data_IF_156393520262
#
_entry.id   IF_156393520262
#
_cell.length_a   1.000
_cell.length_b   1.000
_cell.length_c   1.000
_cell.angle_alpha   90.00
_cell.angle_beta   90.00
_cell.angle_gamma   90.00
#
_symmetry.space_group_name_H-M   'P 1'
#
loop_
_entity.id
_entity.type
_entity.pdbx_description
1 polymer ?
#
# COMPACT_ATOMS: atom_id res chain seq x y z
N UNK A 1 0.62 29.08 -33.98
CA UNK A 1 -0.32 27.80 -33.55
C UNK A 1 -1.56 28.28 -32.24
N UNK A 2 -2.67 28.58 -32.33
CA UNK A 2 -3.52 28.99 -31.19
C UNK A 2 -3.51 27.64 -30.25
N UNK A 3 -2.69 27.39 -29.52
CA UNK A 3 -2.96 26.65 -28.39
C UNK A 3 -4.01 26.60 -27.56
N UNK A 4 -4.54 25.73 -27.83
CA UNK A 4 -5.86 25.53 -26.59
C UNK A 4 -5.77 24.72 -25.57
N UNK A 5 -5.89 24.83 -24.09
CA UNK A 5 -5.73 23.96 -22.80
C UNK A 5 -7.09 22.96 -23.10
N UNK A 6 -6.58 21.84 -22.96
CA UNK A 6 -7.19 20.73 -22.42
C UNK A 6 -8.61 21.22 -21.46
N UNK A 7 -9.86 20.90 -21.48
CA UNK A 7 -10.99 21.19 -20.87
C UNK A 7 -11.83 20.41 -21.01
N UNK A 8 -12.38 19.67 -19.47
CA UNK A 8 -13.14 18.22 -19.45
C UNK A 8 -14.58 19.00 -19.42
N UNK A 9 -15.38 18.14 -20.07
CA UNK A 9 -16.86 18.25 -20.25
C UNK A 9 -17.48 17.98 -18.64
N UNK A 10 -18.49 17.83 -18.15
CA UNK A 10 -18.97 17.15 -16.96
C UNK A 10 -20.09 15.61 -17.00
N UNK A 11 -19.53 15.17 -18.69
CA UNK A 11 -20.34 14.03 -19.28
C UNK A 11 -18.96 13.16 -19.23
N UNK A 12 -17.82 13.25 -19.45
CA UNK A 12 -16.18 13.03 -19.08
C UNK A 12 -15.97 12.69 -17.78
N UNK A 13 -16.80 12.92 -16.91
CA UNK A 13 -16.09 12.46 -15.31
C UNK A 13 -16.46 11.41 -15.00
N UNK A 14 -14.97 10.60 -14.76
CA UNK A 14 -14.42 9.31 -14.53
C UNK A 14 -14.94 9.46 -12.66
N UNK A 15 -15.55 8.77 -11.92
CA UNK A 15 -15.11 8.95 -10.71
C UNK A 15 -14.86 7.40 -9.67
N UNK A 16 -14.06 7.53 -8.72
CA UNK A 16 -13.64 6.05 -7.93
C UNK A 16 -13.93 5.82 -6.76
N UNK A 17 -14.00 5.03 -6.01
CA UNK A 17 -14.25 4.55 -4.99
C UNK A 17 -13.12 4.80 -4.24
N UNK A 18 -12.66 5.25 -3.13
CA UNK A 18 -11.44 5.36 -2.20
C UNK A 18 -12.33 4.56 -0.98
N UNK A 19 -11.48 3.56 -0.23
CA UNK A 19 -11.89 3.56 1.43
C UNK A 19 -10.59 3.74 1.93
N UNK A 20 -10.73 4.65 3.41
CA UNK A 20 -9.42 5.13 3.97
C UNK A 20 -10.25 4.97 5.73
N UNK A 21 -8.93 3.82 5.71
CA UNK A 21 -9.06 3.60 7.80
C UNK A 21 -8.38 4.43 7.91
N UNK A 22 -9.52 5.16 9.13
CA UNK A 22 -9.09 6.66 10.17
C UNK A 22 -8.59 5.87 11.62
N UNK A 23 -8.11 4.41 11.90
CA UNK A 23 -7.82 4.10 12.85
C UNK A 23 -6.40 3.90 13.46
N UNK A 24 -5.98 4.44 14.52
CA UNK A 24 -4.54 4.67 14.66
C UNK A 24 -4.15 6.21 14.08
N UNK A 25 -4.27 6.83 13.04
CA UNK A 25 -4.12 8.11 12.43
C UNK A 25 -4.38 9.38 12.71
N UNK A 26 -3.35 10.66 12.78
CA UNK A 26 -4.19 11.72 13.31
C UNK A 26 -5.58 12.34 12.74
N UNK A 27 -6.50 12.94 12.86
CA UNK A 27 -7.55 14.05 12.84
C UNK A 27 -7.30 14.61 11.37
N UNK A 28 -6.17 15.14 11.60
CA UNK A 28 -5.85 16.23 10.33
C UNK A 28 -4.89 15.49 9.17
N UNK A 29 -4.41 14.35 9.44
CA UNK A 29 -3.68 13.82 7.97
C UNK A 29 -4.71 13.17 7.41
N UNK A 30 -5.64 12.59 8.04
CA UNK A 30 -7.07 11.34 6.93
C UNK A 30 -7.68 12.45 6.73
N UNK A 31 -8.09 13.67 7.27
CA UNK A 31 -9.17 15.02 6.58
C UNK A 31 -8.36 15.57 5.60
N UNK A 32 -6.90 16.14 5.42
CA UNK A 32 -6.47 15.93 4.40
C UNK A 32 -6.15 15.56 3.35
N UNK A 33 -5.58 14.01 3.86
CA UNK A 33 -6.19 13.12 2.72
C UNK A 33 -7.29 12.92 1.94
N UNK A 34 -8.51 13.14 2.50
CA UNK A 34 -9.63 13.02 2.23
C UNK A 34 -9.89 13.86 1.53
N UNK A 35 -9.83 15.24 1.55
CA UNK A 35 -10.07 16.57 0.77
C UNK A 35 -9.13 16.44 -0.41
N UNK A 36 -8.08 15.77 -0.04
CA UNK A 36 -7.54 16.04 -1.52
C UNK A 36 -8.24 15.48 -2.45
N UNK A 37 -8.88 14.02 -2.36
CA UNK A 37 -9.31 13.25 -3.25
C UNK A 37 -11.17 13.50 -3.56
N UNK A 38 -11.30 14.07 -2.81
CA UNK A 38 -12.60 14.72 -2.94
C UNK A 38 -12.64 16.18 -3.97
N UNK A 39 -11.52 17.06 -4.02
CA UNK A 39 -11.37 18.01 -4.74
C UNK A 39 -10.94 17.39 -6.22
N UNK A 40 -10.22 16.38 -6.31
CA UNK A 40 -9.62 15.56 -7.65
C UNK A 40 -8.23 16.18 -7.95
N UNK A 41 -7.57 16.69 -7.07
CA UNK A 41 -6.39 17.26 -7.11
C UNK A 41 -5.20 16.09 -7.89
N UNK A 42 -5.85 14.78 -7.63
CA UNK A 42 -5.05 14.06 -8.09
C UNK A 42 -5.09 13.63 -9.49
N UNK A 43 -6.13 13.93 -10.09
CA UNK A 43 -6.10 13.86 -11.17
C UNK A 43 -5.45 15.17 -12.08
N UNK A 44 -4.59 15.09 -13.20
CA UNK A 44 -4.03 15.86 -13.70
C UNK A 44 -5.38 16.39 -14.80
N UNK A 45 -6.52 16.08 -15.11
CA UNK A 45 -7.52 16.50 -15.80
C UNK A 45 -8.23 17.44 -14.82
N UNK A 46 -8.07 18.16 -13.41
CA UNK A 46 -8.39 19.03 -12.81
C UNK A 46 -8.91 20.18 -13.18
N UNK A 47 -10.50 20.21 -13.25
CA UNK A 47 -10.74 21.50 -13.58
C UNK A 47 -11.51 22.03 -12.70
N UNK A 48 -11.68 23.62 -12.12
CA UNK A 48 -11.73 24.44 -11.33
C UNK A 48 -13.23 24.90 -10.97
N UNK A 49 -14.19 24.63 -11.83
CA UNK A 49 -15.71 24.96 -12.18
C UNK A 49 -16.31 23.50 -11.94
N UNK A 50 -16.00 22.38 -12.15
CA UNK A 50 -16.71 21.03 -12.35
C UNK A 50 -15.98 20.31 -10.94
N UNK A 51 -17.19 19.47 -10.29
CA UNK A 51 -17.11 18.89 -9.33
C UNK A 51 -16.63 17.11 -9.52
N UNK A 52 -15.54 17.42 -10.39
CA UNK A 52 -15.06 16.24 -10.51
C UNK A 52 -14.20 15.10 -9.50
N UNK A 53 -14.28 15.30 -8.23
CA UNK A 53 -13.85 14.61 -7.02
C UNK A 53 -14.51 13.32 -7.29
N UNK A 54 -13.22 12.47 -6.57
CA UNK A 54 -13.88 11.08 -6.74
C UNK A 54 -15.11 10.83 -4.96
N UNK A 55 -15.52 9.42 -5.10
CA UNK A 55 -15.95 9.31 -3.66
C UNK A 55 -14.96 8.64 -2.96
N UNK A 56 -15.40 9.21 -1.64
CA UNK A 56 -14.39 8.81 -0.40
C UNK A 56 -15.38 8.43 0.78
N UNK A 57 -14.97 7.25 1.13
CA UNK A 57 -15.16 6.39 2.44
C UNK A 57 -14.40 6.38 3.53
N UNK A 58 -14.61 6.87 4.39
CA UNK A 58 -13.68 6.63 5.82
C UNK A 58 -14.02 5.78 6.91
N UNK A 59 -13.89 4.73 7.14
CA UNK A 59 -13.78 3.34 8.45
C UNK A 59 -13.52 3.82 9.58
N UNK A 60 -13.60 3.14 10.46
CA UNK A 60 -12.96 3.39 12.07
C UNK A 60 -13.12 4.88 12.92
N UNK A 61 -13.78 5.57 12.10
CA UNK A 61 -13.95 6.62 12.83
C UNK A 61 -14.16 7.15 14.21
N UNK A 62 -14.17 6.24 14.86
CA UNK A 62 -14.14 6.35 16.65
C UNK A 62 -12.63 6.16 16.91
N UNK A 63 -11.68 5.92 16.24
CA UNK A 63 -10.92 5.48 17.03
C UNK A 63 -9.60 6.29 16.39
N UNK A 64 -9.72 7.55 15.89
CA UNK A 64 -8.99 8.71 15.15
C UNK A 64 -8.18 9.22 16.48
N UNK A 65 -7.00 9.60 16.50
CA UNK A 65 -6.53 10.17 17.26
C UNK A 65 -5.83 11.71 17.13
N UNK A 66 -6.20 12.61 18.26
CA UNK A 66 -5.19 13.88 17.94
C UNK A 66 -3.88 14.03 18.83
N UNK A 67 -2.97 14.44 18.63
CA UNK A 67 -1.95 14.45 18.81
C UNK A 67 -1.49 15.98 20.21
N UNK A 68 -0.89 15.41 20.93
CA UNK A 68 -0.84 16.08 22.43
C UNK A 68 -1.99 16.32 23.36
N UNK A 69 -1.96 17.08 23.88
CA UNK A 69 -3.45 18.05 24.53
C UNK A 69 -4.24 18.38 24.21
N UNK A 70 -4.45 18.28 22.12
CA UNK A 70 -5.60 18.76 21.47
C UNK A 70 -6.83 17.96 22.44
N UNK A 71 -6.79 16.46 22.54
CA UNK A 71 -8.49 15.53 22.91
C UNK A 71 -9.02 16.34 24.03
N UNK A 72 -8.19 17.04 25.03
CA UNK A 72 -9.04 17.64 25.85
C UNK A 72 -9.36 19.20 26.24
N UNK A 73 -8.17 20.02 25.38
CA UNK A 73 -8.52 21.10 25.25
C UNK A 73 -9.53 21.85 24.29
N UNK A 74 -9.62 20.58 22.86
CA UNK A 74 -10.01 20.85 21.57
C UNK A 74 -12.17 21.12 22.38
N UNK A 75 -12.59 22.16 21.76
CA UNK A 75 -14.35 22.44 22.02
C UNK A 75 -14.70 22.61 20.67
N UNK A 76 -15.72 22.21 20.60
CA UNK A 76 -16.70 22.30 19.50
C UNK A 76 -17.72 23.61 19.55
N UNK A 77 -17.87 24.80 18.94
CA UNK A 77 -19.20 25.72 19.24
C UNK A 77 -19.50 25.63 18.09
N UNK A 78 -20.92 25.80 18.75
CA UNK A 78 -22.18 26.01 17.49
C UNK A 78 -23.11 26.96 17.95
N UNK A 79 -23.54 28.10 17.55
CA UNK A 79 -24.95 28.86 18.43
C UNK A 79 -26.47 28.65 17.21
N UNK A 80 -27.73 28.74 17.59
CA UNK A 80 -28.59 28.29 16.96
C UNK A 80 -28.86 30.12 16.34
N UNK A 81 -28.86 30.90 16.89
CA UNK A 81 -28.74 32.16 15.83
C UNK A 81 -29.43 33.25 16.77
N UNK A 82 -30.41 32.70 18.20
CA UNK A 82 -31.16 33.43 19.25
C UNK A 82 -30.22 33.94 20.33
N UNK A 83 -30.39 35.12 20.93
CA UNK A 83 -29.49 35.22 22.15
C UNK A 83 -29.14 34.22 22.81
N UNK A 84 -28.05 34.57 23.64
CA UNK A 84 -26.99 33.93 25.06
C UNK A 84 -27.72 31.87 24.53
N UNK A 85 -27.95 32.01 23.09
CA UNK A 85 -27.23 30.25 22.85
C UNK A 85 -26.68 29.61 22.26
N UNK A 86 -25.58 29.95 23.23
CA UNK A 86 -24.02 29.34 22.30
C UNK A 86 -23.87 27.96 23.16
N UNK A 87 -23.89 26.83 22.04
CA UNK A 87 -23.68 25.45 22.67
C UNK A 87 -21.54 25.09 22.58
N UNK A 88 -21.44 24.92 23.59
CA UNK A 88 -19.98 23.99 23.39
C UNK A 88 -19.76 22.76 23.81
N UNK A 89 -19.38 22.06 22.87
CA UNK A 89 -19.17 20.65 23.44
C UNK A 89 -17.36 20.18 23.69
N UNK A 90 -17.20 19.48 24.32
CA UNK A 90 -15.73 18.86 24.45
C UNK A 90 -15.39 18.16 23.12
N UNK A 91 -14.29 17.94 23.04
CA UNK A 91 -13.86 16.67 21.94
C UNK A 91 -14.29 15.13 22.06
N UNK A 92 -14.46 14.75 23.97
CA UNK A 92 -14.65 13.61 24.03
C UNK A 92 -16.16 13.51 23.69
N UNK A 93 -17.00 14.58 24.48
CA UNK A 93 -18.28 14.24 24.25
C UNK A 93 -18.88 14.56 22.63
N UNK A 94 -17.83 15.02 21.83
CA UNK A 94 -18.58 14.41 20.74
C UNK A 94 -18.32 13.53 19.88
N UNK A 95 -17.24 13.18 20.39
CA UNK A 95 -16.95 11.13 19.77
C UNK A 95 -17.81 10.06 20.40
N UNK A 96 -18.01 10.56 21.65
CA UNK A 96 -19.03 9.91 22.51
C UNK A 96 -20.24 9.79 21.72
N UNK A 97 -20.78 11.32 21.65
CA UNK A 97 -22.30 11.37 20.50
C UNK A 97 -21.70 11.05 18.99
N UNK A 98 -21.35 11.49 18.27
CA UNK A 98 -21.20 10.90 16.89
C UNK A 98 -19.70 11.38 15.97
N UNK A 99 -18.73 10.58 16.63
CA UNK A 99 -17.36 10.19 16.24
C UNK A 99 -17.72 11.26 14.26
N UNK A 100 -18.29 10.51 13.76
CA UNK A 100 -18.01 10.59 12.39
C UNK A 100 -18.08 12.26 12.06
N UNK A 101 -18.79 13.15 12.52
CA UNK A 101 -19.03 14.05 12.86
C UNK A 101 -18.03 15.31 13.26
N UNK A 102 -16.70 14.32 13.52
CA UNK A 102 -15.38 14.77 13.89
C UNK A 102 -14.98 14.95 12.77
N UNK A 103 -14.82 14.10 11.63
CA UNK A 103 -13.62 14.10 10.51
C UNK A 103 -14.83 14.77 10.00
N UNK A 104 -15.68 14.44 9.22
CA UNK A 104 -16.93 15.45 8.68
C UNK A 104 -16.38 16.85 8.59
N UNK A 105 -16.60 17.53 9.85
CA UNK A 105 -16.10 18.69 10.33
C UNK A 105 -14.67 18.90 10.03
N UNK A 106 -13.82 18.47 10.26
CA UNK A 106 -12.27 18.79 9.25
C UNK A 106 -12.14 18.91 8.42
N UNK A 107 -13.14 17.77 7.85
CA UNK A 107 -12.86 17.87 6.03
C UNK A 107 -13.97 18.91 5.66
N UNK A 108 -15.15 19.23 5.98
CA UNK A 108 -15.67 20.32 5.47
C UNK A 108 -14.96 21.51 5.54
N UNK A 109 -13.87 21.82 6.43
CA UNK A 109 -12.99 23.23 6.90
C UNK A 109 -12.23 23.41 5.72
N UNK A 110 -11.86 22.10 5.23
CA UNK A 110 -10.91 21.78 4.23
C UNK A 110 -11.29 21.80 2.29
N UNK A 111 -12.79 22.04 2.36
CA UNK A 111 -13.44 22.35 0.77
C UNK A 111 -13.55 23.56 0.89
N UNK A 112 -14.15 24.02 -0.30
CA UNK A 112 -14.50 25.20 -0.80
C UNK A 112 -15.71 25.45 -0.31
N UNK A 113 -15.51 26.78 0.66
CA UNK A 113 -17.05 27.19 0.82
C UNK A 113 -17.86 27.93 -0.41
N UNK A 114 -18.59 26.77 -1.27
CA UNK A 114 -19.38 27.45 -2.41
C UNK A 114 -20.33 26.43 -2.60
N UNK A 115 -21.55 26.51 -3.84
CA UNK A 115 -22.09 25.32 -4.21
C UNK A 115 -21.15 23.87 -4.32
N UNK A 116 -20.12 23.94 -5.58
CA UNK A 116 -19.52 23.26 -5.58
C UNK A 116 -18.54 22.44 -4.72
N UNK A 117 -18.36 22.94 -3.44
CA UNK A 117 -18.03 22.38 -2.49
C UNK A 117 -19.06 21.51 -1.04
N UNK A 118 -20.12 22.21 -1.35
CA UNK A 118 -20.65 21.74 -0.86
C UNK A 118 -21.94 19.99 -1.59
N UNK A 119 -21.40 20.34 -3.25
CA UNK A 119 -21.41 19.39 -3.85
C UNK A 119 -20.80 18.01 -3.20
N UNK A 120 -19.00 18.65 -3.64
CA UNK A 120 -18.27 17.33 -3.12
C UNK A 120 -18.12 16.57 -1.57
N UNK A 121 -18.90 17.74 -0.91
CA UNK A 121 -18.93 17.59 0.78
C UNK A 121 -19.79 15.76 0.42
N UNK A 122 -20.84 15.92 0.11
CA UNK A 122 -22.08 14.75 -0.58
C UNK A 122 -21.43 13.37 -0.90
N UNK A 123 -20.05 13.43 -1.34
CA UNK A 123 -19.31 12.17 -1.92
C UNK A 123 -18.36 11.72 -0.75
N UNK A 124 -18.19 12.65 0.86
CA UNK A 124 -17.96 12.15 1.62
C UNK A 124 -18.58 11.09 2.75
N UNK A 125 -18.22 9.75 2.58
CA UNK A 125 -19.12 8.70 3.84
C UNK A 125 -18.59 8.66 5.08
N UNK A 126 -18.99 8.51 6.16
CA UNK A 126 -17.88 8.64 7.34
C UNK A 126 -18.83 7.50 8.12
N UNK A 127 -18.15 6.29 8.17
CA UNK A 127 -18.45 5.21 9.04
C UNK A 127 -17.91 5.02 10.66
N UNK A 128 -18.66 4.90 11.93
CA UNK A 128 -17.93 4.87 12.96
C UNK A 128 -16.98 3.84 13.19
N UNK A 129 -17.33 2.38 12.63
CA UNK A 129 -17.02 0.81 12.29
C UNK A 129 -15.65 0.94 11.12
N UNK A 130 -15.79 -0.26 10.80
CA UNK A 130 -15.20 -1.55 10.40
C UNK A 130 -16.11 -1.17 8.86
N UNK A 131 -17.20 -1.42 8.82
CA UNK A 131 -18.26 -1.71 8.05
C UNK A 131 -18.47 -0.78 7.31
N UNK A 132 -19.02 -0.79 5.72
CA UNK A 132 -19.81 0.11 4.78
C UNK A 132 -20.57 -0.41 3.97
N UNK A 133 -21.65 -0.16 3.95
CA UNK A 133 -22.61 -0.81 2.90
C UNK A 133 -22.45 -0.82 1.97
N UNK A 134 -21.48 -0.23 1.39
CA UNK A 134 -20.83 0.46 -0.31
C UNK A 134 -19.89 -0.73 -1.46
N UNK A 135 -19.53 -2.16 -0.48
CA UNK A 135 -18.91 -2.74 -1.16
C UNK A 135 -19.26 -2.85 -2.84
N UNK A 136 -20.39 -3.05 -3.33
CA UNK A 136 -20.89 -3.22 -4.14
C UNK A 136 -20.16 -2.04 -5.28
N UNK A 137 -20.10 -1.15 -4.84
CA UNK A 137 -19.71 0.09 -5.55
C UNK A 137 -17.98 0.30 -5.77
N UNK A 138 -17.43 -0.24 -4.35
CA UNK A 138 -16.15 -0.06 -4.62
C UNK A 138 -15.33 -1.39 -5.01
N UNK A 139 -16.00 -2.14 -5.22
CA UNK A 139 -15.67 -3.62 -5.71
C UNK A 139 -15.71 -3.45 -7.36
N UNK A 140 -16.94 -2.64 -7.87
CA UNK A 140 -17.27 -2.26 -9.19
C UNK A 140 -16.20 -1.63 -9.94
N UNK A 141 -15.66 -0.31 -9.41
CA UNK A 141 -14.44 0.40 -9.88
C UNK A 141 -12.76 -0.27 -9.68
N UNK A 142 -12.75 -1.71 -9.17
CA UNK A 142 -11.62 -2.68 -9.10
C UNK A 142 -11.82 -3.80 -9.91
N UNK A 143 -12.73 -3.60 -11.10
CA UNK A 143 -13.54 -4.67 -11.51
C UNK A 143 -12.44 -5.95 -12.37
N UNK A 144 -11.09 -5.87 -12.75
CA UNK A 144 -10.43 -6.43 -13.65
C UNK A 144 -9.18 -6.72 -12.77
N UNK A 145 -8.51 -5.72 -12.43
CA UNK A 145 -7.36 -5.54 -12.07
C UNK A 145 -7.36 -6.64 -10.27
N UNK A 146 -8.40 -5.89 -9.44
CA UNK A 146 -8.49 -6.41 -8.40
C UNK A 146 -8.85 -8.34 -8.44
N UNK A 147 -9.88 -8.02 -8.81
CA UNK A 147 -9.99 -9.58 -9.05
C UNK A 147 -8.96 -10.86 -9.72
N UNK A 148 -8.52 -10.21 -10.39
CA UNK A 148 -7.09 -10.71 -10.53
C UNK A 148 -5.81 -11.35 -10.27
N UNK A 149 -5.88 -9.51 -9.07
CA UNK A 149 -4.93 -9.71 -7.45
C UNK A 149 -5.12 -10.71 -6.65
N UNK A 150 -6.63 -10.67 -6.45
CA UNK A 150 -7.33 -11.49 -5.60
C UNK A 150 -7.30 -13.27 -6.14
N UNK A 151 -7.87 -13.30 -7.02
CA UNK A 151 -7.71 -14.50 -7.74
C UNK A 151 -6.00 -15.47 -7.17
N UNK A 152 -5.10 -13.94 -7.75
CA UNK A 152 -4.04 -14.21 -7.65
C UNK A 152 -3.35 -14.84 -6.87
N UNK A 153 -3.90 -13.80 -5.05
CA UNK A 153 -3.51 -14.16 -4.06
C UNK A 153 -4.32 -15.55 -3.43
N UNK A 154 -5.25 -15.63 -3.76
CA UNK A 154 -6.16 -17.44 -3.41
C UNK A 154 -5.02 -18.14 -4.16
N UNK A 155 -4.62 -18.22 -5.39
CA UNK A 155 -3.96 -19.27 -6.04
C UNK A 155 -2.81 -19.57 -5.03
N UNK A 156 -2.49 -18.05 -5.29
CA UNK A 156 -1.17 -18.05 -3.90
C UNK A 156 -1.04 -18.96 -2.58
N UNK A 157 -2.16 -18.61 -1.85
CA UNK A 157 -2.12 -19.34 -0.96
C UNK A 157 -2.64 -21.03 -1.09
N UNK A 158 -3.54 -21.54 -1.97
CA UNK A 158 -4.13 -22.88 -2.03
C UNK A 158 -2.64 -23.41 -2.65
N UNK A 159 -1.54 -22.84 -3.56
CA UNK A 159 -0.20 -23.11 -3.84
C UNK A 159 0.65 -23.45 -2.53
N UNK A 160 0.09 -22.65 -1.44
CA UNK A 160 1.19 -22.67 -0.14
C UNK A 160 0.42 -23.50 0.43
N UNK A 161 -0.51 -24.23 0.56
CA UNK A 161 -1.61 -24.94 1.66
C UNK A 161 -1.28 -26.24 0.40
N UNK A 162 -0.82 -26.26 -0.81
CA UNK A 162 -0.82 -27.89 -1.15
C UNK A 162 0.79 -28.22 -1.25
N UNK A 163 1.67 -27.90 -0.49
CA UNK A 163 2.59 -28.59 0.04
C UNK A 163 2.56 -30.56 0.70
N UNK A 164 2.26 -31.53 0.10
CA UNK A 164 2.09 -32.55 0.66
C UNK A 164 3.42 -33.25 1.97
N UNK A 165 2.34 -33.10 3.01
CA UNK A 165 3.60 -33.46 3.73
C UNK A 165 3.79 -35.49 3.56
N UNK A 166 4.89 -35.59 3.35
CA UNK A 166 5.71 -36.83 2.86
C UNK A 166 5.37 -37.30 4.01
N UNK A 167 4.25 -38.54 4.19
CA UNK A 167 4.33 -39.48 5.07
C UNK A 167 5.72 -40.72 4.93
N UNK A 168 6.48 -41.11 5.88
CA UNK A 168 7.55 -41.95 5.79
C UNK A 168 6.44 -43.20 5.99
N UNK A 169 6.46 -43.98 5.07
CA UNK A 169 6.17 -45.18 5.12
C UNK A 169 7.16 -46.04 6.15
N UNK A 170 6.52 -46.65 7.22
CA UNK A 170 6.98 -47.30 8.41
C UNK A 170 6.71 -48.27 7.57
N UNK A 171 7.92 -49.85 7.36
CA UNK A 171 8.24 -50.76 7.22
C UNK A 171 8.64 -51.64 8.94
N UNK A 172 8.19 -52.02 9.08
CA UNK A 172 8.09 -53.39 9.97
C UNK A 172 8.77 -54.75 9.48
N UNK A 173 10.29 -54.41 10.47
CA UNK A 173 10.30 -56.28 11.47
C UNK A 173 10.39 -57.20 10.14
N UNK A 174 11.82 -57.81 10.09
CA UNK A 174 12.66 -59.18 10.34
C UNK A 174 13.59 -58.99 10.97
N UNK A 175 14.27 -59.88 11.68
CA UNK A 175 15.04 -59.89 12.43
C UNK A 175 15.92 -61.05 12.30
N UNK A 176 17.60 -60.87 11.89
CA UNK A 176 19.01 -61.42 12.51
C UNK A 176 19.09 -62.89 11.81
N UNK A 177 20.35 -63.48 11.50
CA UNK A 177 21.65 -62.80 11.17
C UNK A 177 22.84 -63.15 11.08
N UNK A 178 23.98 -62.70 11.44
CA UNK A 178 25.75 -63.15 11.27
C UNK A 178 26.14 -62.60 10.00
N UNK A 179 27.59 -61.89 10.23
CA UNK A 179 28.77 -61.67 10.08
C UNK A 179 29.40 -60.68 8.83
N UNK A 180 30.73 -60.17 9.40
CA UNK A 180 31.55 -59.81 9.11
C UNK A 180 31.80 -58.52 8.35
N UNK A 181 32.66 -57.43 9.18
CA UNK A 181 33.48 -56.56 8.97
C UNK A 181 34.79 -56.53 7.67
N UNK A 182 35.11 -55.96 6.58
CA UNK A 182 35.77 -54.41 6.79
C UNK A 182 35.62 -53.27 5.35
N UNK A 183 36.11 -52.60 5.89
CA UNK A 183 36.53 -50.98 5.23
C UNK A 183 36.21 -50.70 3.75
N UNK A 184 35.80 -49.14 3.40
CA UNK A 184 37.39 -48.65 2.68
C UNK A 184 36.12 -47.84 1.44
N UNK A 185 37.04 -46.69 1.68
CA UNK A 185 36.87 -45.06 1.45
C UNK A 185 35.79 -44.86 0.23
N UNK A 186 35.50 -43.85 0.36
CA UNK A 186 35.26 -42.12 -0.16
C UNK A 186 35.06 -42.41 -1.46
N UNK A 187 33.97 -41.81 -2.42
CA UNK A 187 34.29 -40.54 -3.20
C UNK A 187 32.91 -40.16 -3.83
N UNK A 188 32.86 -38.28 -3.23
CA UNK A 188 31.53 -37.68 -3.95
C UNK A 188 30.74 -38.20 -5.13
N UNK A 189 29.60 -37.48 -5.30
CA UNK A 189 28.97 -37.10 -6.42
C UNK A 189 27.94 -36.48 -6.02
N UNK A 190 27.83 -35.39 -5.28
CA UNK A 190 26.56 -34.27 -5.54
C UNK A 190 26.66 -33.33 -6.74
N UNK A 191 25.61 -33.59 -7.10
CA UNK A 191 24.78 -32.69 -8.11
C UNK A 191 25.48 -31.36 -8.90
N UNK A 192 25.68 -31.31 -10.05
CA UNK A 192 25.32 -30.49 -10.55
C UNK A 192 24.49 -29.38 -10.31
N UNK A 193 24.84 -27.90 -9.61
CA UNK A 193 23.92 -26.76 -10.02
C UNK A 193 24.59 -25.98 -10.75
N UNK A 194 23.50 -25.37 -11.19
CA UNK A 194 23.62 -24.60 -12.27
C UNK A 194 24.22 -23.48 -11.84
N UNK A 195 25.12 -22.86 -12.57
CA UNK A 195 25.67 -21.50 -12.48
C UNK A 195 24.63 -20.51 -12.13
N UNK A 196 23.99 -19.87 -11.42
CA UNK A 196 23.25 -18.29 -11.01
C UNK A 196 23.81 -17.66 -12.35
N UNK A 197 22.67 -16.64 -12.99
CA UNK A 197 23.13 -16.18 -14.05
C UNK A 197 23.49 -15.01 -13.31
N UNK A 198 24.21 -14.14 -14.38
CA UNK A 198 24.43 -12.31 -14.05
C UNK A 198 23.43 -11.56 -13.87
N UNK A 199 23.09 -10.54 -13.06
CA UNK A 199 22.06 -9.75 -13.45
C UNK A 199 21.74 -9.00 -14.73
N UNK A 200 20.82 -9.09 -15.36
CA UNK A 200 20.68 -8.31 -16.23
C UNK A 200 20.00 -7.45 -16.81
N UNK A 201 20.55 -6.52 -17.55
CA UNK A 201 19.61 -4.50 -18.03
C UNK A 201 19.90 -3.97 -17.12
N UNK A 202 19.67 -2.87 -16.86
CA UNK A 202 19.98 -1.84 -15.93
C UNK A 202 19.89 -1.73 -14.40
N UNK A 203 21.38 -1.94 -14.07
CA UNK A 203 21.25 -2.32 -12.60
C UNK A 203 20.95 -1.26 -11.44
N UNK A 204 20.39 0.07 -12.19
CA UNK A 204 19.70 0.81 -11.54
C UNK A 204 17.97 0.91 -10.96
N UNK A 205 17.72 -0.77 -11.70
CA UNK A 205 16.73 -1.17 -11.48
C UNK A 205 16.30 -1.88 -10.32
N UNK A 206 17.01 -2.74 -9.96
CA UNK A 206 17.18 -3.50 -8.93
C UNK A 206 17.48 -2.84 -7.41
N UNK A 207 16.94 -3.64 -6.33
CA UNK A 207 16.70 -2.90 -5.38
C UNK A 207 18.54 -3.63 -4.36
N UNK A 208 18.74 -2.55 -4.05
CA UNK A 208 20.12 -2.20 -2.62
C UNK A 208 20.43 -3.56 -2.14
N UNK A 209 19.46 -4.44 -1.25
CA UNK A 209 20.12 -6.15 -1.37
C UNK A 209 20.44 -7.09 -2.15
N UNK A 210 19.65 -6.31 -3.98
CA UNK A 210 19.91 -7.42 -4.33
C UNK A 210 21.39 -7.12 -5.17
N UNK A 211 21.24 -5.96 -5.39
CA UNK A 211 22.92 -5.25 -5.54
C UNK A 211 23.84 -5.87 -4.73
N UNK A 212 23.59 -5.70 -2.96
CA UNK A 212 25.05 -6.61 -1.93
C UNK A 212 24.83 -7.65 -2.54
N UNK A 213 23.82 -8.62 -2.87
CA UNK A 213 24.21 -9.83 -3.20
C UNK A 213 25.02 -10.00 -4.14
N UNK A 214 24.83 -9.84 -5.36
CA UNK A 214 25.66 -9.57 -6.39
C UNK A 214 27.33 -9.29 -6.36
N UNK A 215 27.27 -8.06 -5.65
CA UNK A 215 28.30 -7.50 -5.27
C UNK A 215 29.62 -8.92 -4.43
N UNK A 216 28.99 -8.92 -3.53
CA UNK A 216 29.50 -10.07 -2.39
C UNK A 216 29.93 -11.48 -3.87
N UNK A 217 28.93 -11.87 -4.61
CA UNK A 217 29.56 -12.88 -5.72
C UNK A 217 30.23 -12.66 -6.08
N UNK A 218 30.22 -11.42 -7.07
CA UNK A 218 32.36 -11.05 -7.87
C UNK A 218 33.25 -10.82 -6.46
N UNK A 219 33.23 -10.80 -5.79
CA UNK A 219 33.61 -10.43 -4.89
C UNK A 219 34.59 -8.77 -4.39
N UNK A 220 33.76 -8.66 -4.60
CA UNK A 220 33.27 -6.41 -4.46
C UNK A 220 33.57 -6.70 -2.63
N UNK A 221 33.91 -6.10 -2.38
CA UNK A 221 34.16 -5.32 -0.32
C UNK A 221 33.49 -4.05 -0.36
N UNK A 222 32.49 -4.15 -0.09
CA UNK A 222 31.52 -3.33 -0.08
C UNK A 222 31.85 -2.13 1.09
N UNK A 223 32.19 -1.05 1.22
CA UNK A 223 32.97 -0.18 2.25
C UNK A 223 31.52 0.70 2.68
N UNK A 224 31.78 0.97 4.39
CA UNK A 224 30.73 1.17 4.96
C UNK A 224 30.36 3.00 4.41
N UNK A 225 29.51 3.44 4.02
CA UNK A 225 28.70 4.56 3.36
C UNK A 225 28.39 4.24 2.03
N UNK A 226 28.64 3.36 1.69
CA UNK A 226 28.73 3.18 0.16
C UNK A 226 27.10 3.57 0.08
N UNK A 227 26.30 4.64 -0.72
CA UNK A 227 25.03 4.62 -1.35
C UNK A 227 25.00 3.51 -2.83
N UNK A 228 23.94 3.59 -2.56
CA UNK A 228 23.00 2.48 -3.89
C UNK A 228 23.78 2.70 -5.60
N UNK A 229 24.05 4.08 -5.52
CA UNK A 229 25.00 4.57 -6.63
C UNK A 229 26.19 3.73 -6.77
N UNK A 230 26.92 3.93 -5.84
CA UNK A 230 28.29 3.48 -5.57
C UNK A 230 28.85 1.95 -6.10
N UNK A 231 27.50 0.95 -5.06
CA UNK A 231 27.87 -0.21 -5.75
C UNK A 231 27.26 -0.82 -7.03
N UNK A 232 26.32 0.42 -7.55
CA UNK A 232 25.63 0.03 -9.18
C UNK A 232 26.95 0.15 -9.97
N UNK A 233 28.13 1.54 -9.76
CA UNK A 233 29.18 2.00 -10.02
C UNK A 233 30.33 0.47 -10.18
N UNK A 234 30.32 0.10 -8.80
CA UNK A 234 31.49 -0.66 -8.68
C UNK A 234 31.45 -2.05 -9.72
N UNK A 235 29.84 -2.45 -9.63
CA UNK A 235 29.72 -3.87 -9.88
C UNK A 235 29.62 -3.74 -11.61
N UNK A 236 28.73 -2.41 -11.87
CA UNK A 236 29.08 -2.04 -13.60
C UNK A 236 30.84 -1.97 -13.98
N UNK A 237 31.58 -1.54 -13.89
CA UNK A 237 33.16 -1.55 -13.70
C UNK A 237 33.24 -2.84 -13.58
N UNK A 238 33.15 -4.08 -13.01
CA UNK A 238 33.31 -5.31 -12.87
C UNK A 238 33.13 -5.89 -14.38
N UNK A 239 31.60 -5.60 -14.85
CA UNK A 239 30.92 -6.19 -16.03
C UNK A 239 31.89 -5.68 -17.08
N UNK A 240 32.16 -4.39 -17.60
CA UNK A 240 32.76 -3.68 -18.30
C UNK A 240 34.35 -4.54 -18.55
N UNK A 241 35.14 -4.86 -17.03
CA UNK A 241 35.88 -5.14 -17.25
C UNK A 241 36.10 -7.16 -17.77
N UNK A 242 35.04 -7.95 -16.88
CA UNK A 242 34.85 -9.15 -17.45
C UNK A 242 33.92 -9.34 -18.79
N UNK A 243 33.58 -8.46 -19.99
CA UNK A 243 32.45 -8.97 -20.68
C UNK A 243 32.05 -10.37 -20.54
N UNK A 244 31.33 -10.91 -21.35
CA UNK A 244 30.59 -12.03 -21.53
C UNK A 244 31.18 -12.38 -22.93
N UNK A 245 31.63 -13.37 -23.09
CA UNK A 245 31.88 -13.66 -24.25
C UNK A 245 30.84 -14.45 -24.92
N UNK A 246 30.18 -13.27 -25.80
CA UNK A 246 29.27 -13.39 -26.76
C UNK A 246 29.73 -14.21 -28.05
N UNK A 247 30.12 -15.44 -27.45
CA UNK A 247 30.11 -16.53 -29.27
C UNK A 247 29.78 -17.57 -28.62
N UNK A 248 29.08 -18.32 -28.71
CA UNK A 248 28.71 -19.70 -29.02
C UNK A 248 26.96 -19.49 -28.83
#
# INVERSE_FOLDING_TARGET
>A
MTTKTYRLRASDIERKWHVLDASGRPLGRIASEAAHLLLGKHKPTYEPHLAMGDHVIVVNAAEVILTGNKASQKTYYRHSGYPGNLRARSFAQQMERDARKVIETAVRGMLPHNVRGRELFRHLKVYNGPEHPHEAQVNAGTGARARKRAAAEERAAAVAEAAPEVEEPTVDAVEEPVAEAPAVEAIEETATEAAPERLTGSLSRYRRGELDIEAERLGIIIEDGWRKGDVVEAIAAYYDANPLDEDE
#
